data_IF_971028701252
#
_entry.id   IF_971028701252
#
_cell.length_a   1.000
_cell.length_b   1.000
_cell.length_c   1.000
_cell.angle_alpha   90.00
_cell.angle_beta   90.00
_cell.angle_gamma   90.00
#
_symmetry.space_group_name_H-M   'P 1'
#
loop_
_entity.id
_entity.type
_entity.pdbx_description
1 polymer ?
#
# COMPACT_ATOMS: atom_id res chain seq x y z
N UNK A 1 24.80 6.65 -26.41
CA UNK A 1 24.31 5.73 -25.03
C UNK A 1 23.15 5.34 -24.86
N UNK A 2 22.55 4.63 -25.61
CA UNK A 2 21.25 4.41 -25.49
C UNK A 2 21.37 3.09 -24.21
N UNK A 3 20.47 3.10 -23.47
CA UNK A 3 20.44 2.41 -22.12
C UNK A 3 19.48 1.47 -22.66
N UNK A 4 19.92 -0.16 -22.38
CA UNK A 4 18.98 -1.37 -22.99
C UNK A 4 17.24 -1.28 -22.14
N UNK A 5 16.11 -1.15 -22.83
CA UNK A 5 15.07 -1.34 -22.00
C UNK A 5 14.76 -2.27 -20.97
N UNK A 6 16.16 -3.50 -21.06
CA UNK A 6 15.89 -4.60 -20.01
C UNK A 6 16.59 -4.03 -18.45
N UNK A 7 17.34 -2.96 -18.69
CA UNK A 7 18.22 -2.45 -17.22
C UNK A 7 16.77 -1.46 -16.65
N UNK A 8 15.78 -1.09 -17.34
CA UNK A 8 14.82 0.12 -16.44
C UNK A 8 13.93 -1.05 -15.78
N UNK A 9 14.01 -1.84 -15.66
CA UNK A 9 12.74 -3.15 -14.64
C UNK A 9 14.33 -3.68 -13.64
N UNK A 10 15.40 -3.31 -13.73
CA UNK A 10 16.16 -3.23 -12.63
C UNK A 10 16.86 -1.89 -12.09
N UNK A 11 16.46 -0.98 -12.40
CA UNK A 11 16.90 -0.07 -11.67
C UNK A 11 16.03 0.25 -10.12
N UNK A 12 17.10 0.36 -9.20
CA UNK A 12 16.69 0.68 -7.85
C UNK A 12 15.43 1.74 -7.16
N UNK A 13 14.10 1.00 -6.81
CA UNK A 13 13.26 2.32 -6.27
C UNK A 13 13.82 2.96 -5.31
N UNK A 14 13.17 4.35 -5.62
CA UNK A 14 13.47 5.33 -4.78
C UNK A 14 13.35 4.77 -2.96
N UNK A 15 14.58 5.21 -2.35
CA UNK A 15 14.40 4.86 -0.79
C UNK A 15 14.08 3.45 -0.91
N UNK A 16 14.29 2.81 -1.44
CA UNK A 16 14.92 0.66 -1.44
C UNK A 16 16.48 1.19 -2.00
N UNK A 17 17.17 0.19 -0.70
CA UNK A 17 18.67 0.06 -0.72
C UNK A 17 18.51 -1.51 -1.09
N UNK A 18 18.94 -2.41 -2.08
CA UNK A 18 19.41 -3.92 -2.47
C UNK A 18 19.69 -3.90 -3.88
N UNK A 19 20.56 -4.39 -4.33
CA UNK A 19 21.52 -5.01 -5.43
C UNK A 19 20.93 -6.31 -5.83
N UNK A 20 20.80 -7.36 -4.67
CA UNK A 20 20.39 -8.40 -5.10
C UNK A 20 19.58 -8.98 -6.19
N UNK A 21 19.85 -10.08 -6.97
CA UNK A 21 19.03 -10.91 -8.02
C UNK A 21 17.61 -11.26 -7.73
N UNK A 22 17.31 -11.49 -6.43
CA UNK A 22 16.14 -11.64 -6.07
C UNK A 22 15.19 -10.31 -5.61
N UNK A 23 16.44 -9.37 -5.25
CA UNK A 23 15.98 -7.45 -5.16
C UNK A 23 15.46 -7.01 -6.77
N UNK A 24 16.19 -7.33 -7.58
CA UNK A 24 15.77 -7.19 -8.84
C UNK A 24 14.27 -7.91 -9.22
N UNK A 25 14.09 -9.08 -9.25
CA UNK A 25 13.20 -9.44 -9.40
C UNK A 25 11.57 -8.98 -8.81
N UNK A 26 11.82 -8.46 -7.29
CA UNK A 26 11.05 -7.73 -6.72
C UNK A 26 10.77 -6.14 -7.62
N UNK A 27 11.58 -5.19 -7.70
CA UNK A 27 11.28 -4.15 -8.26
C UNK A 27 10.80 -3.77 -9.98
N UNK A 28 11.31 -5.11 -10.17
CA UNK A 28 10.18 -5.79 -11.37
C UNK A 28 9.20 -5.87 -11.33
N UNK A 29 8.65 -6.70 -10.57
CA UNK A 29 7.37 -7.20 -10.33
C UNK A 29 6.41 -5.84 -9.94
N UNK A 30 7.05 -5.07 -9.38
CA UNK A 30 6.66 -3.48 -8.35
C UNK A 30 6.16 -3.21 -9.30
N UNK A 31 7.40 -2.61 -10.72
CA UNK A 31 6.64 -1.81 -12.05
C UNK A 31 5.63 -2.13 -12.87
N UNK A 32 5.44 -3.45 -12.40
CA UNK A 32 4.54 -4.49 -13.53
C UNK A 32 3.17 -4.30 -12.85
N UNK A 33 2.91 -4.29 -11.59
CA UNK A 33 1.85 -4.19 -10.72
C UNK A 33 1.21 -2.85 -10.54
N UNK A 34 2.17 -2.23 -10.54
CA UNK A 34 2.30 0.02 -10.45
C UNK A 34 1.07 0.23 -11.89
N UNK A 35 1.80 -0.54 -12.66
CA UNK A 35 0.81 0.33 -13.88
C UNK A 35 -0.50 -0.42 -14.06
N UNK A 36 -1.13 -1.19 -13.26
CA UNK A 36 -2.54 -2.26 -13.11
C UNK A 36 -3.15 -1.28 -12.01
N UNK A 37 -4.67 -1.88 -12.26
CA UNK A 37 -5.49 -1.77 -11.27
C UNK A 37 -5.90 -2.78 -10.32
N UNK A 38 -4.97 -4.15 -10.54
CA UNK A 38 -5.12 -4.93 -9.31
C UNK A 38 -4.33 -4.89 -7.94
N UNK A 39 -5.64 -5.26 -6.96
CA UNK A 39 -4.85 -5.89 -5.68
C UNK A 39 -4.00 -6.70 -5.50
N UNK A 40 -3.13 -5.95 -4.53
CA UNK A 40 -1.30 -6.56 -4.71
C UNK A 40 -1.11 -7.20 -3.63
N UNK A 41 -0.66 -8.56 -3.14
CA UNK A 41 -0.77 -9.40 -1.91
C UNK A 41 0.96 -9.25 -1.60
N UNK A 42 1.09 -8.44 -0.60
CA UNK A 42 2.70 -8.41 -0.53
C UNK A 42 3.17 -9.68 0.78
N UNK A 43 4.02 -10.55 0.41
CA UNK A 43 4.40 -11.30 1.67
C UNK A 43 5.71 -11.49 1.89
N UNK A 44 5.90 -11.48 2.88
CA UNK A 44 7.30 -11.60 3.06
C UNK A 44 7.56 -11.42 4.78
N UNK A 45 8.74 -11.45 5.49
CA UNK A 45 9.08 -11.33 7.16
C UNK A 45 8.92 -10.10 7.68
N UNK A 46 9.00 -10.09 8.85
CA UNK A 46 8.84 -8.91 9.83
C UNK A 46 9.94 -7.79 9.93
N UNK A 47 9.97 -7.07 9.07
CA UNK A 47 11.07 -6.00 8.93
C UNK A 47 11.74 -6.17 7.77
N UNK A 48 11.23 -7.19 6.18
CA UNK A 48 11.48 -6.74 5.48
C UNK A 48 11.73 -5.48 4.61
N UNK A 49 10.24 -4.64 5.16
CA UNK A 49 10.63 -3.24 3.78
C UNK A 49 9.04 -3.47 3.52
N UNK A 50 8.11 -4.44 3.69
CA UNK A 50 7.11 -5.02 3.01
C UNK A 50 6.14 -2.93 2.27
N UNK A 51 6.48 -2.45 3.60
CA UNK A 51 5.94 -0.72 3.16
C UNK A 51 6.47 0.31 2.63
N UNK A 52 7.49 0.07 2.37
CA UNK A 52 8.37 0.64 0.92
C UNK A 52 7.90 0.15 -0.02
N UNK A 53 7.82 -1.28 -0.38
CA UNK A 53 7.45 -1.29 -1.38
C UNK A 53 5.72 -1.52 -1.97
N UNK A 54 5.21 -1.18 -0.81
CA UNK A 54 4.09 -0.96 -0.91
C UNK A 54 3.48 0.76 -1.19
N UNK A 55 4.49 1.60 -0.38
CA UNK A 55 4.48 3.00 -1.51
C UNK A 55 4.79 3.17 -2.83
N UNK A 56 6.25 2.26 -2.81
CA UNK A 56 6.50 2.56 -4.50
C UNK A 56 5.29 2.27 -5.32
N UNK A 57 4.94 0.99 -4.39
CA UNK A 57 3.40 0.48 -6.12
C UNK A 57 2.90 2.19 -5.97
N UNK A 58 2.44 2.04 -5.00
CA UNK A 58 1.11 3.60 -5.15
C UNK A 58 1.89 4.45 -6.16
N UNK A 59 3.44 5.08 -5.71
CA UNK A 59 3.85 6.52 -5.76
C UNK A 59 4.53 6.10 -7.67
N UNK A 60 4.51 4.85 -8.44
CA UNK A 60 4.41 4.47 -9.50
C UNK A 60 3.38 4.29 -10.60
N UNK A 61 1.85 4.43 -9.83
CA UNK A 61 0.79 3.50 -10.67
C UNK A 61 0.42 5.05 -10.68
N UNK A 62 -0.73 5.17 -11.81
CA UNK A 62 -1.82 6.24 -12.25
C UNK A 62 -2.19 6.89 -10.83
N UNK A 63 -2.45 6.24 -10.01
CA UNK A 63 -3.02 6.83 -8.71
C UNK A 63 -1.76 7.38 -8.32
N UNK A 64 -0.67 7.99 -8.12
CA UNK A 64 1.25 8.05 -7.33
C UNK A 64 0.48 9.99 -6.42
N UNK A 65 -0.30 10.56 -7.29
CA UNK A 65 -0.80 11.55 -6.71
C UNK A 65 -2.29 11.52 -6.33
N UNK A 66 -2.73 10.57 -5.71
CA UNK A 66 -3.80 10.52 -4.36
C UNK A 66 -3.32 10.26 -3.24
N UNK A 67 -4.15 10.07 -2.80
CA UNK A 67 -3.91 9.98 -1.32
C UNK A 67 -3.49 8.53 -0.81
N UNK A 68 -2.49 8.01 -0.02
CA UNK A 68 -1.71 6.54 0.23
C UNK A 68 -2.12 6.81 1.48
N UNK A 69 -3.13 5.80 1.99
CA UNK A 69 -3.92 5.47 3.17
C UNK A 69 -3.47 3.99 4.26
N UNK A 70 -2.50 4.06 4.99
CA UNK A 70 -2.24 3.10 5.42
C UNK A 70 -2.91 2.71 6.33
N UNK A 71 -3.11 1.15 7.09
CA UNK A 71 -3.92 0.81 7.92
C UNK A 71 -3.23 -0.13 8.41
N UNK A 72 -3.01 -0.63 9.63
CA UNK A 72 -2.66 -1.49 10.29
C UNK A 72 -3.77 -2.47 11.05
N UNK A 73 -3.76 -3.86 10.31
CA UNK A 73 -4.98 -4.58 10.86
C UNK A 73 -4.64 -5.25 12.02
N UNK A 74 -3.19 -5.39 12.28
CA UNK A 74 -2.56 -6.12 13.90
C UNK A 74 -3.12 -5.53 14.85
N UNK A 75 -3.55 -4.20 15.04
CA UNK A 75 -3.54 -3.46 16.16
C UNK A 75 -5.09 -3.27 16.49
N UNK A 76 -5.82 -3.50 16.18
CA UNK A 76 -7.48 -3.13 16.44
C UNK A 76 -8.29 -4.95 16.65
N UNK A 77 -9.17 -4.64 17.20
CA UNK A 77 -10.18 -5.72 17.48
C UNK A 77 -11.24 -5.46 16.09
N UNK A 78 -11.52 -6.70 15.67
CA UNK A 78 -12.56 -6.65 14.85
C UNK A 78 -13.99 -5.51 14.26
N UNK A 79 -14.08 -5.25 15.44
CA UNK A 79 -15.36 -4.03 15.57
C UNK A 79 -14.84 -2.90 15.35
N UNK A 80 -13.47 -2.67 15.81
CA UNK A 80 -12.77 -1.48 15.79
C UNK A 80 -12.23 -1.03 13.96
N UNK A 81 -11.42 -2.52 13.80
CA UNK A 81 -11.27 -2.19 12.27
C UNK A 81 -11.98 -1.96 11.37
N UNK A 82 -13.48 -2.99 11.49
CA UNK A 82 -14.33 -2.78 10.51
C UNK A 82 -14.79 -0.98 10.40
N UNK A 83 -15.16 -0.57 11.73
CA UNK A 83 -15.29 1.08 12.18
C UNK A 83 -14.41 1.67 11.95
N UNK A 84 -12.64 1.50 11.47
CA UNK A 84 -11.96 2.44 10.83
C UNK A 84 -11.98 2.16 9.63
N UNK A 85 -11.83 1.22 9.17
CA UNK A 85 -12.34 0.75 7.55
C UNK A 85 -13.40 1.48 6.57
N UNK A 86 -14.31 1.30 7.42
CA UNK A 86 -15.91 2.26 6.69
C UNK A 86 -16.18 3.00 6.94
N UNK A 87 -16.03 3.57 8.46
CA UNK A 87 -16.39 4.35 9.48
C UNK A 87 -17.90 4.39 9.92
N UNK A 88 -17.94 4.98 10.63
CA UNK A 88 -19.13 4.87 11.37
C UNK A 88 -20.12 6.05 11.50
N UNK A 89 -21.33 5.89 11.70
CA UNK A 89 -22.62 7.01 12.53
C UNK A 89 -22.43 7.18 13.46
N UNK A 90 -22.57 9.05 14.06
CA UNK A 90 -23.17 8.66 15.72
C UNK A 90 -24.51 7.71 16.63
N UNK A 91 -23.87 7.05 17.28
CA UNK A 91 -24.75 5.77 17.85
C UNK A 91 -24.76 4.58 16.91
N UNK A 92 -24.14 4.43 16.18
CA UNK A 92 -23.68 2.75 16.19
C UNK A 92 -23.71 1.70 17.01
N UNK A 93 -22.49 2.07 17.58
CA UNK A 93 -21.99 1.03 19.01
C UNK A 93 -21.71 2.22 20.33
N UNK A 94 -21.58 1.82 21.41
CA UNK A 94 -21.11 2.21 22.48
C UNK A 94 -19.93 3.05 22.86
N UNK A 95 -19.91 3.98 22.08
CA UNK A 95 -18.67 4.96 22.29
C UNK A 95 -18.75 6.04 20.71
N UNK A 96 -19.70 5.91 19.96
CA UNK A 96 -19.66 6.52 18.91
C UNK A 96 -20.24 7.87 18.68
N UNK A 97 -19.61 8.66 19.39
CA UNK A 97 -19.91 10.13 19.90
C UNK A 97 -19.97 11.31 18.55
N UNK A 98 -19.53 10.66 17.52
CA UNK A 98 -19.49 11.62 16.48
C UNK A 98 -19.58 10.83 14.93
N UNK A 99 -20.05 11.01 14.07
CA UNK A 99 -19.85 10.54 12.45
C UNK A 99 -18.65 10.55 12.05
N UNK A 100 -17.95 9.17 11.52
CA UNK A 100 -16.63 9.63 11.12
C UNK A 100 -16.32 8.58 9.77
N UNK A 101 -15.66 9.75 9.10
CA UNK A 101 -15.60 8.54 7.47
C UNK A 101 -14.69 7.81 7.93
N UNK A 102 -14.75 6.55 6.45
CA UNK A 102 -13.53 5.56 6.95
C UNK A 102 -12.77 5.72 6.10
N UNK A 103 -11.48 4.76 6.46
CA UNK A 103 -10.08 4.59 5.55
C UNK A 103 -10.03 4.71 3.94
N UNK A 104 -11.68 3.73 3.53
CA UNK A 104 -11.91 3.50 2.47
C UNK A 104 -12.22 4.79 1.77
N UNK A 105 -12.85 5.78 2.43
CA UNK A 105 -13.30 6.76 1.91
C UNK A 105 -12.07 8.17 1.93
N UNK A 106 -11.33 7.82 2.86
CA UNK A 106 -9.76 8.78 2.75
C UNK A 106 -8.64 8.29 1.65
N UNK A 107 -9.59 7.01 1.39
CA UNK A 107 -8.49 6.60 0.41
C UNK A 107 -8.82 6.99 -1.25
N UNK A 108 -10.31 7.55 -1.43
CA UNK A 108 -10.45 7.75 -2.63
C UNK A 108 -9.74 8.83 -3.54
N UNK A 109 -9.59 8.20 -5.00
CA UNK A 109 -8.62 8.28 -5.73
C UNK A 109 -7.25 7.81 -5.49
N UNK A 110 -6.68 7.28 -4.73
CA UNK A 110 -5.66 6.83 -4.28
C UNK A 110 -5.32 5.11 -4.03
N UNK A 111 -4.88 4.97 -2.95
CA UNK A 111 -4.36 3.67 -3.09
C UNK A 111 -4.66 3.22 -1.18
N UNK A 112 -5.29 2.40 -0.75
CA UNK A 112 -4.99 1.83 0.43
C UNK A 112 -4.23 0.67 1.12
N UNK A 113 -3.11 0.77 2.13
CA UNK A 113 -2.41 -0.29 2.29
C UNK A 113 -3.26 -0.85 3.57
N UNK A 114 -3.32 -2.28 3.53
CA UNK A 114 -4.02 -2.90 4.48
C UNK A 114 -2.41 -4.12 4.92
N UNK A 115 -1.64 -3.46 6.21
CA UNK A 115 -0.50 -4.32 6.56
C UNK A 115 -1.68 -5.07 7.91
N UNK A 116 -0.19 -6.40 7.93
CA UNK A 116 -0.45 -7.43 9.06
C UNK A 116 -2.53 -7.60 8.29
N UNK A 117 -2.68 -8.29 7.30
CA UNK A 117 -3.80 -8.52 7.01
C UNK A 117 -3.95 -9.93 6.66
#
# INVERSE_FOLDING_TARGET
MLRNPADDNATPLEGIIGDSPAMQAVYAMTRRVAASTASVLLVGETGTGKELIARAIHDLSPRGSGPFVRVNCGALSESLLESELFGHVRGSFTGAVANRAGRFEAAHTGTIFLDEI
#
